data_IF_801197759346
#
_entry.id   IF_801197759346
#
_cell.length_a   1.000
_cell.length_b   1.000
_cell.length_c   1.000
_cell.angle_alpha   90.00
_cell.angle_beta   90.00
_cell.angle_gamma   90.00
#
_symmetry.space_group_name_H-M   'P 1'
#
loop_
_entity.id
_entity.type
_entity.pdbx_description
1 polymer ?
#
# COMPACT_ATOMS: atom_id res chain seq x y z
N UNK A 1 55.15 -40.19 -39.26
CA UNK A 1 54.95 -38.73 -38.90
C UNK A 1 53.42 -38.27 -38.19
N UNK A 2 52.95 -37.90 -37.15
CA UNK A 2 51.45 -38.03 -37.25
C UNK A 2 51.17 -37.14 -36.48
N UNK A 3 50.30 -36.24 -37.43
CA UNK A 3 49.32 -34.54 -36.78
C UNK A 3 48.24 -34.95 -35.83
N UNK A 4 48.60 -34.99 -34.53
CA UNK A 4 47.48 -35.00 -33.60
C UNK A 4 46.60 -33.84 -34.04
N UNK A 5 45.09 -33.88 -34.50
CA UNK A 5 44.27 -32.97 -34.21
C UNK A 5 43.65 -32.83 -32.80
N UNK A 6 44.62 -31.45 -32.58
CA UNK A 6 43.57 -31.18 -30.89
C UNK A 6 43.01 -29.85 -31.00
N UNK A 7 41.86 -29.97 -32.34
CA UNK A 7 40.76 -29.02 -32.32
C UNK A 7 39.14 -28.66 -31.88
N UNK A 8 39.14 -29.57 -31.44
CA UNK A 8 37.68 -30.02 -30.95
C UNK A 8 37.37 -29.82 -29.45
N UNK A 9 38.64 -29.96 -28.75
CA UNK A 9 38.53 -29.80 -27.05
C UNK A 9 38.86 -28.15 -26.61
N UNK A 10 39.16 -27.29 -27.43
CA UNK A 10 39.16 -26.00 -27.16
C UNK A 10 38.04 -25.36 -27.54
N UNK A 11 37.12 -25.68 -28.50
CA UNK A 11 36.06 -24.96 -29.24
C UNK A 11 34.73 -25.14 -28.04
N UNK A 12 35.03 -26.55 -27.33
CA UNK A 12 33.74 -26.68 -26.43
C UNK A 12 33.91 -26.61 -24.96
N UNK A 13 35.28 -25.94 -24.72
CA UNK A 13 35.58 -25.05 -23.51
C UNK A 13 35.29 -23.45 -24.06
N UNK A 14 35.08 -22.97 -24.63
CA UNK A 14 34.42 -21.64 -25.60
C UNK A 14 33.06 -21.56 -25.49
N UNK A 15 32.38 -22.74 -25.49
CA UNK A 15 30.94 -22.95 -25.41
C UNK A 15 30.48 -23.06 -24.06
N UNK A 16 31.06 -23.16 -22.78
CA UNK A 16 30.45 -23.39 -21.64
C UNK A 16 30.72 -22.22 -20.82
N UNK A 17 31.59 -20.96 -21.48
CA UNK A 17 31.47 -19.38 -21.03
C UNK A 17 30.35 -18.78 -21.07
N UNK A 18 29.64 -18.87 -22.08
CA UNK A 18 28.44 -18.03 -22.41
C UNK A 18 27.03 -18.56 -21.92
N UNK A 19 26.57 -18.96 -20.63
CA UNK A 19 25.98 -18.94 -19.52
C UNK A 19 25.81 -18.26 -18.06
N UNK A 20 26.21 -17.54 -18.42
CA UNK A 20 26.88 -16.70 -17.40
C UNK A 20 25.47 -15.46 -17.39
N UNK A 21 24.34 -16.52 -16.79
CA UNK A 21 23.28 -15.55 -16.84
C UNK A 21 23.38 -14.14 -16.34
N UNK A 22 23.55 -13.06 -16.77
CA UNK A 22 23.12 -11.81 -15.65
C UNK A 22 22.44 -11.75 -14.73
N UNK A 23 22.89 -12.32 -13.20
CA UNK A 23 21.90 -12.35 -11.80
C UNK A 23 21.79 -10.32 -11.98
N UNK A 24 20.77 -10.57 -11.16
CA UNK A 24 20.18 -9.56 -11.05
C UNK A 24 20.56 -8.74 -10.57
N UNK A 25 20.85 -6.95 -10.54
CA UNK A 25 21.51 -6.53 -9.35
C UNK A 25 21.01 -6.03 -8.11
N UNK A 26 21.30 -6.77 -6.66
CA UNK A 26 20.17 -6.11 -5.81
C UNK A 26 20.44 -4.56 -5.80
N UNK A 27 18.84 -3.99 -5.80
CA UNK A 27 19.00 -2.31 -5.54
C UNK A 27 19.22 -2.06 -4.08
N UNK A 28 20.02 -0.78 -4.31
CA UNK A 28 20.53 -0.27 -2.84
C UNK A 28 19.40 0.71 -2.28
N UNK A 29 18.81 0.07 -1.26
CA UNK A 29 16.95 0.85 -0.61
C UNK A 29 16.70 0.38 0.84
N UNK A 30 16.46 1.19 1.85
CA UNK A 30 15.93 0.94 3.29
C UNK A 30 15.40 0.22 3.15
N UNK A 31 13.93 -1.20 2.74
CA UNK A 31 13.42 -1.68 2.87
C UNK A 31 12.51 -1.50 4.35
N UNK A 32 13.68 -1.95 5.45
CA UNK A 32 12.82 -1.91 6.64
C UNK A 32 12.40 -0.50 7.13
N UNK A 33 12.89 0.72 6.47
CA UNK A 33 12.34 1.49 6.90
C UNK A 33 10.82 2.24 6.17
N UNK A 34 10.39 1.25 5.48
CA UNK A 34 9.42 1.50 5.42
C UNK A 34 8.44 1.19 6.09
N UNK A 35 7.16 2.14 6.17
CA UNK A 35 5.91 1.91 6.95
C UNK A 35 5.32 0.70 6.59
N UNK A 36 4.51 -0.43 7.78
CA UNK A 36 3.73 -0.90 7.42
C UNK A 36 2.22 -0.80 7.89
N UNK A 37 1.49 -0.47 7.27
CA UNK A 37 0.13 0.43 7.61
C UNK A 37 -0.64 -0.74 8.65
N UNK A 38 -0.26 -2.14 8.37
CA UNK A 38 -0.94 -3.16 9.09
C UNK A 38 -0.94 -3.31 10.91
N UNK A 39 -0.03 -2.70 11.38
CA UNK A 39 0.67 -2.22 12.25
C UNK A 39 -0.14 -1.38 13.19
N UNK A 40 -1.00 -0.65 12.21
CA UNK A 40 -1.53 0.95 12.99
C UNK A 40 -3.37 0.44 12.76
N UNK A 41 -3.87 1.55 13.57
CA UNK A 41 -5.52 1.82 13.15
C UNK A 41 -4.74 2.20 11.16
N UNK A 42 -6.59 2.01 11.22
CA UNK A 42 -6.50 2.59 9.93
C UNK A 42 -6.92 4.31 9.71
N UNK A 43 -6.39 4.36 8.99
CA UNK A 43 -5.99 5.61 8.55
C UNK A 43 -7.19 6.40 7.65
N UNK A 44 -8.22 7.15 7.94
CA UNK A 44 -9.69 7.67 7.22
C UNK A 44 -9.39 8.50 6.31
N UNK A 45 -9.79 8.07 5.11
CA UNK A 45 -9.73 8.42 4.07
C UNK A 45 -10.88 8.92 3.17
N UNK A 46 -11.32 9.78 1.84
CA UNK A 46 -12.31 10.48 1.42
C UNK A 46 -12.97 8.80 1.00
N UNK A 47 -14.53 9.31 1.40
CA UNK A 47 -15.21 8.06 0.68
C UNK A 47 -15.32 6.37 1.59
N UNK A 48 -15.09 6.72 2.61
CA UNK A 48 -14.71 5.58 3.79
C UNK A 48 -16.41 5.69 4.81
N UNK A 49 -16.83 4.90 4.94
CA UNK A 49 -17.91 4.77 5.42
C UNK A 49 -18.18 5.01 7.09
N UNK A 50 -18.18 5.51 8.13
CA UNK A 50 -17.82 5.30 9.37
C UNK A 50 -19.05 5.22 9.95
N UNK A 51 -19.18 4.61 11.23
CA UNK A 51 -21.00 4.69 12.08
C UNK A 51 -20.39 5.33 13.63
N UNK A 52 -20.83 6.82 13.53
CA UNK A 52 -20.36 7.11 15.36
C UNK A 52 -21.44 7.22 16.12
N UNK A 53 -21.62 6.14 17.21
CA UNK A 53 -22.78 5.77 18.23
C UNK A 53 -22.43 6.26 19.05
N UNK A 54 -23.40 7.24 20.05
CA UNK A 54 -23.29 7.86 21.32
C UNK A 54 -23.81 7.45 22.11
N UNK A 55 -23.55 6.32 23.06
CA UNK A 55 -24.46 5.63 24.12
C UNK A 55 -25.15 7.06 25.05
N UNK A 56 -26.77 6.39 24.89
CA UNK A 56 -28.02 7.12 25.58
C UNK A 56 -28.08 8.32 25.13
N UNK A 57 -27.94 8.33 23.68
CA UNK A 57 -27.69 9.81 23.07
C UNK A 57 -27.94 9.10 21.70
N UNK A 58 -29.28 8.42 20.95
CA UNK A 58 -29.32 8.11 20.04
C UNK A 58 -29.54 9.15 18.97
N UNK A 59 -29.94 10.33 19.02
CA UNK A 59 -29.70 11.15 18.40
C UNK A 59 -29.19 11.73 17.93
N UNK A 60 -27.78 11.61 18.57
CA UNK A 60 -26.42 12.08 17.68
C UNK A 60 -25.89 10.91 17.59
N UNK A 61 -26.60 9.96 17.36
CA UNK A 61 -25.80 8.30 16.30
C UNK A 61 -25.90 8.62 15.25
N UNK A 62 -24.59 8.74 14.28
CA UNK A 62 -24.28 9.27 12.90
C UNK A 62 -23.68 8.22 12.29
N UNK A 63 -24.76 7.99 10.62
CA UNK A 63 -23.80 7.29 10.11
C UNK A 63 -23.29 8.88 8.95
N UNK A 64 -21.95 8.29 8.57
CA UNK A 64 -21.30 8.99 7.61
C UNK A 64 -20.64 8.70 6.62
N UNK A 65 -20.45 8.95 5.66
CA UNK A 65 -19.39 9.25 4.37
C UNK A 65 -18.13 10.36 4.27
N UNK A 66 -17.04 9.58 4.53
CA UNK A 66 -16.28 11.08 4.53
C UNK A 66 -16.56 11.75 3.14
N UNK A 67 -16.63 12.95 3.41
CA UNK A 67 -16.68 14.15 2.18
C UNK A 67 -15.35 14.28 1.51
N UNK A 68 -15.63 14.52 0.05
CA UNK A 68 -14.37 15.33 -0.75
C UNK A 68 -13.36 16.58 -0.16
N UNK A 69 -14.28 17.09 0.77
CA UNK A 69 -13.38 18.22 1.53
C UNK A 69 -12.41 17.43 3.02
N UNK A 70 -12.77 16.25 3.00
CA UNK A 70 -12.43 15.59 4.24
C UNK A 70 -13.23 15.72 5.46
N UNK A 71 -14.19 16.02 5.66
CA UNK A 71 -15.13 16.66 6.87
C UNK A 71 -16.12 15.42 6.51
N UNK A 72 -16.62 15.32 8.34
CA UNK A 72 -18.26 14.52 8.24
C UNK A 72 -18.87 15.72 8.96
N UNK A 73 -20.03 15.20 8.89
CA UNK A 73 -21.28 16.43 9.80
C UNK A 73 -21.91 15.51 10.86
N UNK A 74 -21.74 15.84 12.10
CA UNK A 74 -22.70 15.43 12.99
C UNK A 74 -23.63 16.43 13.61
N UNK A 75 -24.55 15.81 14.09
CA UNK A 75 -25.38 17.19 14.74
C UNK A 75 -24.45 17.37 16.39
N UNK A 76 -24.90 18.66 16.70
CA UNK A 76 -24.57 19.70 18.06
C UNK A 76 -23.27 20.06 17.62
N UNK A 77 -22.70 18.68 17.00
CA UNK A 77 -20.62 19.22 16.70
C UNK A 77 -20.49 20.18 15.35
N UNK A 78 -21.04 19.81 14.27
CA UNK A 78 -21.10 20.58 13.17
C UNK A 78 -20.12 19.88 12.32
N UNK A 79 -19.42 20.38 11.37
CA UNK A 79 -18.76 19.65 10.58
C UNK A 79 -17.18 19.91 11.58
N UNK A 80 -16.32 18.61 10.82
CA UNK A 80 -15.63 17.78 11.33
C UNK A 80 -14.52 17.15 10.52
N UNK A 81 -13.06 17.58 10.77
CA UNK A 81 -12.39 16.89 10.15
C UNK A 81 -12.26 15.67 10.13
N UNK A 82 -12.20 14.38 9.38
CA UNK A 82 -12.06 13.07 9.46
C UNK A 82 -10.76 12.36 8.76
N UNK A 83 -10.54 12.98 7.75
CA UNK A 83 -9.69 12.12 6.59
C UNK A 83 -8.14 12.78 7.43
N UNK A 84 -7.36 11.62 7.44
CA UNK A 84 -5.87 11.63 8.10
C UNK A 84 -5.66 11.07 9.11
N UNK A 85 -7.04 11.03 9.87
CA UNK A 85 -7.63 11.04 11.29
C UNK A 85 -7.62 9.01 11.76
N UNK A 86 -7.27 8.59 12.60
CA UNK A 86 -7.82 7.68 12.75
C UNK A 86 -9.19 7.41 13.76
N UNK A 87 -9.86 5.96 13.76
CA UNK A 87 -11.01 5.68 14.35
C UNK A 87 -11.23 6.20 16.14
N UNK A 88 -10.02 6.17 16.52
CA UNK A 88 -9.63 6.35 17.97
C UNK A 88 -9.52 8.00 17.72
N UNK A 89 -8.40 8.83 17.47
CA UNK A 89 -8.36 9.57 16.98
C UNK A 89 -9.55 11.09 16.94
N UNK A 90 -10.58 10.45 15.75
CA UNK A 90 -11.51 11.19 15.75
C UNK A 90 -12.81 10.86 16.84
N UNK A 91 -12.49 10.13 17.55
CA UNK A 91 -13.72 9.85 18.93
C UNK A 91 -12.95 10.78 19.93
N UNK A 92 -11.94 11.31 20.59
CA UNK A 92 -11.34 11.97 21.10
C UNK A 92 -11.56 13.31 20.65
N UNK A 93 -11.54 13.63 19.10
CA UNK A 93 -11.83 15.18 18.68
C UNK A 93 -13.63 15.35 19.17
N UNK A 94 -14.67 13.95 18.71
CA UNK A 94 -16.11 14.54 18.89
C UNK A 94 -16.20 14.91 19.96
N UNK A 95 -15.32 13.51 21.06
CA UNK A 95 -15.60 14.14 22.43
C UNK A 95 -15.13 15.27 23.48
N UNK A 96 -14.30 15.80 22.49
CA UNK A 96 -14.01 17.16 23.26
C UNK A 96 -14.63 18.12 22.88
N UNK A 97 -15.77 18.33 21.37
CA UNK A 97 -16.79 18.79 20.76
C UNK A 97 -17.85 18.62 21.36
N UNK A 98 -18.23 17.52 22.06
CA UNK A 98 -19.57 17.62 22.68
C UNK A 98 -19.77 17.52 23.80
N UNK A 99 -18.60 17.43 24.82
CA UNK A 99 -18.51 18.20 26.25
C UNK A 99 -19.12 18.96 26.71
N UNK A 100 -19.37 20.05 25.88
CA UNK A 100 -20.05 21.15 26.39
C UNK A 100 -21.58 21.31 25.69
N UNK A 101 -21.81 20.39 25.17
CA UNK A 101 -23.48 20.00 25.15
C UNK A 101 -24.30 18.93 25.60
N UNK A 102 -23.24 17.55 26.31
CA UNK A 102 -23.97 17.01 26.76
C UNK A 102 -22.87 16.20 27.53
N UNK A 103 -23.36 15.53 29.17
CA UNK A 103 -22.79 15.13 30.49
C UNK A 103 -22.51 13.90 29.46
N UNK A 104 -20.96 13.57 29.28
CA UNK A 104 -20.29 12.20 29.00
C UNK A 104 -20.14 11.95 29.78
N UNK A 105 -19.81 10.52 30.48
CA UNK A 105 -19.09 9.91 31.49
C UNK A 105 -17.69 9.43 31.30
N UNK A 106 -17.44 8.61 31.51
CA UNK A 106 -15.72 7.97 31.60
C UNK A 106 -15.22 7.80 30.27
N UNK A 107 -15.63 7.51 29.33
CA UNK A 107 -14.74 7.15 27.90
C UNK A 107 -15.35 6.44 27.12
N UNK A 108 -16.43 5.41 27.60
CA UNK A 108 -16.74 4.67 26.86
C UNK A 108 -17.98 4.98 26.03
N UNK A 109 -18.44 5.65 26.13
CA UNK A 109 -19.58 6.18 25.34
C UNK A 109 -20.09 6.53 24.09
N UNK A 110 -18.50 6.70 23.67
CA UNK A 110 -18.55 7.53 22.13
C UNK A 110 -17.58 6.03 21.51
N UNK A 111 -18.52 5.46 20.27
CA UNK A 111 -17.99 4.40 19.20
C UNK A 111 -17.78 4.73 18.10
N UNK A 112 -16.60 4.88 17.63
CA UNK A 112 -16.41 5.39 16.17
C UNK A 112 -15.83 3.74 15.22
N UNK A 113 -16.91 3.21 14.59
CA UNK A 113 -16.64 2.02 13.69
C UNK A 113 -16.33 2.26 12.55
N UNK A 114 -15.59 1.45 11.34
CA UNK A 114 -15.18 1.92 10.13
C UNK A 114 -16.55 0.62 9.23
N UNK A 115 -17.41 1.56 8.99
CA UNK A 115 -18.12 0.11 7.97
C UNK A 115 -17.74 -0.11 6.50
N UNK A 116 -17.45 0.82 5.96
CA UNK A 116 -16.94 0.72 4.92
C UNK A 116 -15.24 1.49 4.45
N UNK A 117 -14.02 0.62 4.37
CA UNK A 117 -13.19 0.96 3.98
C UNK A 117 -12.86 0.98 2.70
N UNK A 118 -13.29 2.49 1.57
CA UNK A 118 -13.24 2.79 0.45
C UNK A 118 -12.59 3.59 0.21
N UNK A 119 -11.25 4.12 0.64
CA UNK A 119 -10.48 4.80 0.43
C UNK A 119 -9.09 4.42 -0.01
N UNK A 120 -9.04 3.26 0.50
CA UNK A 120 -7.63 2.45 -0.26
C UNK A 120 -7.43 1.84 -1.47
N UNK A 121 -6.97 2.56 -2.42
CA UNK A 121 -6.85 2.62 -3.53
C UNK A 121 -5.22 2.43 -4.21
N UNK A 122 -4.53 2.15 -5.15
CA UNK A 122 -3.25 2.25 -5.83
C UNK A 122 -3.63 1.80 -7.23
N UNK A 123 -2.32 2.01 -7.64
CA UNK A 123 -2.31 2.08 -9.25
C UNK A 123 -1.52 1.02 -9.47
N UNK A 124 -1.89 0.29 -10.98
CA UNK A 124 -0.56 -0.26 -11.43
C UNK A 124 -0.55 -0.51 -13.17
N UNK A 125 0.61 0.10 -13.58
CA UNK A 125 0.97 0.62 -14.94
C UNK A 125 2.25 -0.34 -15.30
N UNK A 126 1.81 -0.14 -16.72
CA UNK A 126 3.14 -1.01 -17.22
C UNK A 126 2.98 -2.37 -17.81
N UNK A 127 3.92 -3.21 -17.69
CA UNK A 127 3.57 -4.47 -18.67
C UNK A 127 3.41 -5.49 -17.45
N UNK A 128 1.85 -5.53 -17.05
CA UNK A 128 0.98 -6.33 -16.59
C UNK A 128 -0.16 -6.53 -17.19
N UNK A 129 -0.37 -7.88 -16.88
CA UNK A 129 -1.88 -8.06 -17.74
C UNK A 129 -3.28 -7.56 -17.84
N UNK A 130 -3.31 -6.92 -16.25
CA UNK A 130 -4.25 -5.75 -16.07
C UNK A 130 -4.56 -4.83 -15.88
N UNK A 131 -3.35 -3.49 -15.99
CA UNK A 131 -3.50 -2.26 -15.68
C UNK A 131 -4.18 -1.23 -15.32
N UNK A 132 -4.21 -1.12 -13.98
CA UNK A 132 -5.28 0.15 -13.42
C UNK A 132 -5.38 0.18 -12.39
N UNK A 133 -6.56 0.94 -11.93
CA UNK A 133 -6.50 1.59 -9.95
C UNK A 133 -7.46 0.49 -9.60
N UNK A 134 -6.20 -0.34 -8.34
CA UNK A 134 -7.16 -1.58 -7.07
C UNK A 134 -7.66 -0.50 -6.16
N UNK A 135 -9.07 -0.65 -5.93
CA UNK A 135 -9.52 -0.56 -4.93
C UNK A 135 -10.08 -1.73 -3.77
N UNK A 136 -9.62 -1.71 -2.24
CA UNK A 136 -10.16 -2.52 -1.79
C UNK A 136 -10.01 -2.13 -0.16
N UNK A 137 -10.33 -3.03 0.47
CA UNK A 137 -10.70 -2.66 1.96
C UNK A 137 -9.81 -3.63 2.90
N UNK A 138 -9.06 -3.82 2.33
CA UNK A 138 -7.91 -4.65 3.30
C UNK A 138 -6.53 -4.01 2.51
N UNK A 139 -5.55 -4.08 3.24
CA UNK A 139 -4.24 -3.94 2.74
C UNK A 139 -3.24 -5.11 1.84
N UNK A 140 -2.53 -4.89 0.84
CA UNK A 140 -2.01 -5.79 0.59
C UNK A 140 -0.74 -5.55 0.14
N UNK A 141 0.08 -6.92 -0.29
CA UNK A 141 1.53 -6.40 -0.70
C UNK A 141 1.41 -6.27 -2.20
N UNK A 142 2.94 -5.64 -2.81
CA UNK A 142 3.40 -5.36 -3.89
C UNK A 142 3.37 -7.12 -4.90
N UNK A 143 3.47 -8.59 -4.21
CA UNK A 143 2.99 -9.47 -4.94
C UNK A 143 2.01 -9.35 -5.01
N UNK A 144 1.05 -9.37 -3.71
CA UNK A 144 -0.16 -9.17 -3.91
C UNK A 144 -1.24 -8.82 -4.91
N UNK A 145 -0.81 -7.49 -4.75
CA UNK A 145 -0.99 -6.45 -6.21
C UNK A 145 -0.85 -6.95 -8.08
N UNK A 146 0.58 -7.62 -8.04
CA UNK A 146 1.13 -8.23 -8.96
C UNK A 146 -0.20 -9.14 -9.77
N UNK A 147 -0.43 -9.91 -8.43
CA UNK A 147 -1.70 -11.21 -8.51
C UNK A 147 -2.75 -10.80 -9.29
N UNK A 148 -3.38 -9.88 -8.45
CA UNK A 148 -4.20 -8.97 -8.83
C UNK A 148 -4.42 -8.63 -10.24
N UNK A 149 -3.49 -7.48 -10.72
CA UNK A 149 -3.32 -7.47 -12.08
C UNK A 149 -2.94 -8.71 -12.88
N UNK A 150 -2.89 -9.93 -12.68
CA UNK A 150 -3.00 -10.49 -13.68
C UNK A 150 -1.50 -11.27 -13.65
N UNK A 151 -0.23 -10.74 -13.15
CA UNK A 151 1.18 -11.25 -13.48
C UNK A 151 1.83 -10.54 -14.45
N UNK A 152 2.87 -10.30 -14.88
CA UNK A 152 3.68 -10.04 -15.51
C UNK A 152 3.46 -10.37 -17.03
N UNK A 153 3.32 -9.35 -18.21
CA UNK A 153 3.08 -9.65 -19.38
C UNK A 153 4.52 -10.42 -20.23
N UNK A 154 4.86 -11.25 -21.34
CA UNK A 154 6.46 -11.17 -21.73
C UNK A 154 7.44 -10.45 -21.73
N UNK A 155 6.98 -9.17 -21.64
CA UNK A 155 7.93 -8.02 -22.34
C UNK A 155 8.30 -7.12 -21.04
N UNK A 156 7.64 -7.80 -19.76
CA UNK A 156 8.09 -7.00 -18.62
C UNK A 156 9.90 -7.43 -17.93
N UNK A 157 10.22 -6.05 -17.67
CA UNK A 157 11.50 -5.81 -17.42
C UNK A 157 11.30 -6.30 -15.56
N UNK A 158 10.76 -7.40 -14.89
CA UNK A 158 10.19 -7.77 -13.41
C UNK A 158 11.51 -7.83 -12.49
N UNK A 159 12.24 -7.28 -12.97
CA UNK A 159 13.92 -6.74 -11.59
C UNK A 159 13.91 -5.39 -12.13
N UNK A 160 13.48 -4.70 -12.46
CA UNK A 160 13.64 -3.04 -12.81
C UNK A 160 12.19 -2.42 -12.44
N UNK A 161 11.30 -2.88 -11.17
CA UNK A 161 10.15 -2.43 -10.98
C UNK A 161 10.67 -1.11 -10.12
N UNK A 162 9.00 -0.14 -10.07
CA UNK A 162 9.37 1.28 -9.40
C UNK A 162 8.15 1.02 -8.94
N UNK A 163 8.15 1.03 -7.39
CA UNK A 163 6.92 1.87 -6.51
C UNK A 163 6.77 2.95 -5.96
N UNK A 164 6.33 4.08 -6.89
CA UNK A 164 6.12 5.30 -6.54
C UNK A 164 5.18 5.53 -5.19
N UNK A 165 5.75 6.37 -4.17
CA UNK A 165 5.18 5.90 -2.90
C UNK A 165 5.13 7.61 -2.56
N UNK A 166 3.90 8.47 -2.45
CA UNK A 166 4.35 9.81 -1.52
C UNK A 166 3.78 9.95 -0.34
N UNK A 167 4.14 10.59 0.34
CA UNK A 167 4.59 11.46 1.29
C UNK A 167 3.32 12.16 1.67
N UNK A 168 1.91 11.59 2.54
CA UNK A 168 1.12 12.58 2.56
C UNK A 168 1.52 13.71 3.76
N UNK A 169 2.35 13.75 4.02
CA UNK A 169 2.87 15.06 5.25
C UNK A 169 3.74 16.05 4.21
N UNK A 170 4.69 15.48 3.55
CA UNK A 170 5.58 16.75 2.66
C UNK A 170 5.06 16.30 1.34
N UNK A 171 4.27 16.40 0.90
CA UNK A 171 3.83 15.75 -0.30
C UNK A 171 4.98 15.52 -1.88
N UNK A 172 6.26 15.12 -0.53
CA UNK A 172 7.20 14.39 -1.72
C UNK A 172 6.56 13.04 -2.37
N UNK A 173 7.59 12.68 -3.58
CA UNK A 173 7.20 11.98 -4.08
C UNK A 173 8.65 10.75 -4.10
N UNK A 174 8.96 9.25 -3.91
CA UNK A 174 10.24 8.66 -3.26
C UNK A 174 9.91 7.46 -4.52
N UNK A 175 10.42 7.18 -5.04
CA UNK A 175 10.94 5.93 -5.72
C UNK A 175 11.35 4.56 -5.01
N UNK A 176 10.89 3.26 -5.18
CA UNK A 176 11.22 2.67 -4.22
C UNK A 176 11.97 1.19 -5.18
N UNK A 177 12.86 0.90 -5.70
CA UNK A 177 13.06 -0.25 -6.90
C UNK A 177 12.48 -1.14 -6.05
N UNK A 178 12.03 -2.46 -6.93
CA UNK A 178 11.38 -3.46 -6.51
C UNK A 178 12.42 -4.45 -7.92
N UNK A 179 13.02 -5.84 -6.88
CA UNK A 179 13.20 -6.93 -8.01
C UNK A 179 13.06 -8.30 -7.60
N UNK A 180 11.76 -8.67 -8.55
CA UNK A 180 11.02 -9.77 -8.65
C UNK A 180 11.42 -11.27 -8.28
N UNK A 181 12.80 -11.40 -8.75
CA UNK A 181 13.42 -12.34 -8.84
C UNK A 181 13.99 -12.20 -7.04
N UNK A 182 14.19 -11.25 -6.51
CA UNK A 182 14.58 -11.54 -4.99
C UNK A 182 13.37 -11.80 -4.03
N UNK A 183 12.30 -11.64 -4.42
CA UNK A 183 10.71 -11.83 -3.37
C UNK A 183 10.82 -13.05 -4.16
N UNK A 184 11.15 -13.60 -5.40
CA UNK A 184 10.67 -15.08 -5.77
C UNK A 184 11.25 -16.20 -5.17
N UNK A 185 12.44 -16.17 -4.71
CA UNK A 185 13.61 -16.96 -4.79
C UNK A 185 13.73 -16.65 -2.75
N UNK A 186 13.24 -15.63 -2.00
CA UNK A 186 12.80 -15.64 -1.07
C UNK A 186 13.92 -15.30 -0.29
N UNK A 187 15.06 -14.64 -0.96
CA UNK A 187 16.56 -13.93 -0.64
C UNK A 187 16.44 -12.57 -0.18
N UNK A 188 15.49 -12.07 -0.14
CA UNK A 188 15.09 -10.21 0.14
C UNK A 188 13.34 -10.12 0.08
N UNK A 189 12.90 -10.92 1.31
CA UNK A 189 11.74 -10.53 1.34
C UNK A 189 10.62 -9.19 2.11
N UNK A 190 11.93 -8.63 3.01
CA UNK A 190 11.63 -7.00 3.44
C UNK A 190 11.52 -6.23 1.43
N UNK A 191 11.31 -6.81 0.56
CA UNK A 191 11.20 -5.75 -0.80
C UNK A 191 9.43 -5.75 -1.26
N UNK A 192 8.61 -7.10 -0.51
CA UNK A 192 7.38 -7.36 -0.33
C UNK A 192 6.78 -6.37 0.48
N UNK A 193 6.76 -5.10 -0.01
CA UNK A 193 6.19 -3.90 1.08
C UNK A 193 4.68 -3.93 0.65
N UNK A 194 4.55 -3.43 1.65
CA UNK A 194 2.94 -3.58 2.02
C UNK A 194 2.47 -2.20 0.82
N UNK A 195 1.63 -2.30 0.11
CA UNK A 195 0.96 -0.91 -0.52
C UNK A 195 0.43 -0.06 -0.01
N UNK A 196 0.55 1.30 0.01
CA UNK A 196 -0.17 2.63 0.70
C UNK A 196 -1.05 3.19 0.01
N UNK A 197 -2.19 3.84 0.58
CA UNK A 197 -3.08 4.76 -0.45
C UNK A 197 -2.66 6.13 -1.33
N UNK A 198 -2.52 5.72 -2.78
CA UNK A 198 -1.83 6.84 -3.59
C UNK A 198 -1.13 5.98 -4.78
N UNK A 199 -0.29 4.96 -4.03
CA UNK A 199 1.12 4.31 -4.48
C UNK A 199 0.81 4.34 -5.82
N UNK A 200 2.19 3.89 -6.82
CA UNK A 200 1.31 3.41 -7.93
C UNK A 200 2.98 2.61 -8.34
N UNK A 201 2.76 1.16 -8.92
CA UNK A 201 3.54 0.49 -9.20
C UNK A 201 3.86 0.69 -10.24
N UNK A 202 4.87 0.99 -11.07
CA UNK A 202 5.21 0.59 -12.39
C UNK A 202 6.44 -0.58 -12.68
N UNK A 203 5.58 -1.06 -13.46
CA UNK A 203 6.47 -2.86 -14.06
C UNK A 203 6.99 -2.08 -15.63
N UNK A 204 8.20 -2.14 -15.71
CA UNK A 204 8.49 -1.72 -16.97
C UNK A 204 8.74 -2.68 -18.32
#
# INVERSE_FOLDING_TARGET
MVVRRSLPVLALALLLVAVAGCKPTLPKYNYAAEPDPRNTEWILGVGDQISINVWENPGLTTEATIRPDGNITMPLVGDLRAVGETPSSLKAMIRGRLTDFVKLGSGSEITVAVRGANSYRFTIVGEVTRPGVVQLGYYVTVVEALAMAGGFTRFASKNEMKLLRRDPRSGKSRTIPIAYDFLADGSHPEMNLVMMTGDTLFVP
#
